data_IF_457014333549
#
_entry.id   IF_457014333549
#
_cell.length_a   1.000
_cell.length_b   1.000
_cell.length_c   1.000
_cell.angle_alpha   90.00
_cell.angle_beta   90.00
_cell.angle_gamma   90.00
#
_symmetry.space_group_name_H-M   'P 1'
#
loop_
_entity.id
_entity.type
_entity.pdbx_description
1 polymer ?
#
# COMPACT_ATOMS: atom_id res chain seq x y z
N UNK A 1 14.07 -7.53 -27.75
CA UNK A 1 14.59 -7.28 -26.88
C UNK A 1 14.42 -8.06 -25.14
N UNK A 2 13.08 -8.58 -25.17
CA UNK A 2 12.63 -9.26 -24.24
C UNK A 2 12.72 -10.66 -23.67
N UNK A 3 12.87 -11.14 -24.86
CA UNK A 3 13.57 -12.49 -24.61
C UNK A 3 14.87 -13.21 -24.20
N UNK A 4 15.85 -12.31 -23.89
CA UNK A 4 17.05 -12.33 -23.76
C UNK A 4 17.06 -11.71 -21.91
N UNK A 5 15.93 -11.54 -21.58
CA UNK A 5 15.99 -11.22 -20.07
C UNK A 5 15.82 -12.18 -18.87
N UNK A 6 15.56 -13.59 -19.38
CA UNK A 6 15.16 -14.74 -18.63
C UNK A 6 15.48 -16.16 -19.48
N UNK A 7 16.27 -16.38 -18.52
CA UNK A 7 17.22 -17.78 -18.91
C UNK A 7 16.35 -18.98 -18.76
N UNK A 8 16.78 -19.71 -20.00
CA UNK A 8 15.85 -21.11 -19.94
C UNK A 8 16.03 -21.82 -18.44
N UNK A 9 16.77 -21.77 -17.99
CA UNK A 9 16.97 -22.81 -16.79
C UNK A 9 15.66 -22.35 -15.78
N UNK A 10 15.04 -21.20 -15.96
CA UNK A 10 13.85 -20.22 -14.99
C UNK A 10 14.39 -19.86 -13.75
N UNK A 11 15.50 -20.01 -13.16
CA UNK A 11 16.24 -19.43 -12.13
C UNK A 11 17.32 -17.89 -12.12
N UNK A 12 17.60 -17.34 -13.67
CA UNK A 12 18.29 -16.75 -13.49
C UNK A 12 17.36 -15.44 -14.53
N UNK A 13 18.14 -14.23 -14.11
CA UNK A 13 17.57 -13.05 -15.19
C UNK A 13 18.96 -12.74 -15.98
N UNK A 14 19.20 -12.23 -16.95
CA UNK A 14 20.14 -11.44 -17.48
C UNK A 14 19.73 -10.08 -17.22
N UNK A 15 20.80 -9.03 -16.90
CA UNK A 15 19.98 -7.88 -16.79
C UNK A 15 21.32 -7.11 -17.30
N UNK A 16 20.67 -5.74 -18.21
CA UNK A 16 22.04 -5.18 -19.12
C UNK A 16 22.61 -4.86 -18.40
N UNK A 17 24.00 -4.22 -18.34
CA UNK A 17 25.07 -3.79 -17.67
C UNK A 17 25.95 -4.95 -16.41
N UNK A 18 24.66 -6.21 -15.69
CA UNK A 18 24.86 -6.50 -14.42
C UNK A 18 24.87 -8.34 -14.62
N UNK A 19 24.87 -8.55 -16.29
CA UNK A 19 24.70 -10.18 -16.73
C UNK A 19 23.72 -10.67 -15.81
N UNK A 20 24.35 -12.34 -15.92
CA UNK A 20 23.43 -13.20 -15.32
C UNK A 20 23.52 -13.29 -14.25
N UNK A 21 22.35 -13.27 -13.43
CA UNK A 21 21.55 -13.21 -11.58
C UNK A 21 21.07 -14.16 -11.66
N UNK A 22 21.36 -15.10 -10.63
CA UNK A 22 20.39 -16.18 -10.42
C UNK A 22 19.48 -15.77 -9.12
N UNK A 23 18.19 -16.27 -9.30
CA UNK A 23 17.01 -15.52 -8.78
C UNK A 23 16.59 -16.67 -7.23
N UNK A 24 15.99 -16.31 -6.70
CA UNK A 24 15.68 -17.16 -5.39
C UNK A 24 14.58 -17.37 -5.82
N UNK A 25 13.10 -16.56 -6.68
CA UNK A 25 12.10 -17.17 -6.89
C UNK A 25 12.26 -17.34 -8.35
N UNK A 26 11.17 -18.65 -8.87
CA UNK A 26 10.80 -19.28 -9.87
C UNK A 26 10.33 -17.84 -11.11
N UNK A 27 11.06 -17.98 -12.19
CA UNK A 27 10.80 -16.84 -13.21
C UNK A 27 9.58 -17.88 -14.21
N UNK A 28 9.11 -18.90 -14.35
CA UNK A 28 8.62 -19.57 -14.99
C UNK A 28 7.11 -19.16 -15.80
N UNK A 29 6.47 -18.61 -14.70
CA UNK A 29 5.04 -18.02 -15.16
C UNK A 29 5.32 -17.29 -16.09
N UNK A 30 6.36 -16.48 -15.93
CA UNK A 30 6.85 -15.03 -16.87
C UNK A 30 7.47 -16.09 -18.02
N UNK A 31 8.12 -16.77 -17.58
CA UNK A 31 8.56 -17.50 -19.06
C UNK A 31 7.99 -17.91 -19.97
N UNK A 32 7.09 -18.72 -19.25
CA UNK A 32 6.06 -19.80 -20.38
C UNK A 32 4.90 -18.30 -21.46
N UNK A 33 5.03 -17.43 -20.57
CA UNK A 33 4.20 -15.98 -20.80
C UNK A 33 4.87 -15.63 -22.31
N UNK A 34 6.31 -15.20 -22.04
CA UNK A 34 6.71 -14.90 -23.18
C UNK A 34 7.48 -16.07 -24.44
N UNK A 35 7.44 -17.03 -24.20
CA UNK A 35 7.77 -18.20 -24.72
C UNK A 35 6.21 -17.98 -25.80
N UNK A 36 5.21 -18.00 -25.21
CA UNK A 36 3.91 -17.66 -25.77
C UNK A 36 3.47 -16.65 -26.76
N UNK A 37 4.13 -15.13 -26.29
CA UNK A 37 3.95 -14.39 -26.98
C UNK A 37 2.85 -13.47 -26.00
N UNK A 38 2.46 -13.93 -25.32
CA UNK A 38 1.12 -13.42 -24.53
C UNK A 38 1.92 -12.26 -23.55
N UNK A 39 3.02 -11.81 -23.33
CA UNK A 39 3.41 -10.88 -22.47
C UNK A 39 5.05 -10.15 -23.17
N UNK A 40 5.04 -9.25 -22.83
CA UNK A 40 6.41 -8.56 -23.27
C UNK A 40 7.02 -7.46 -22.19
N UNK A 41 8.22 -7.89 -21.47
CA UNK A 41 9.07 -6.86 -20.71
C UNK A 41 9.53 -5.33 -21.25
N UNK A 42 8.68 -4.57 -20.74
CA UNK A 42 9.05 -3.18 -20.44
C UNK A 42 10.19 -2.80 -20.54
N UNK A 43 10.60 -3.08 -18.60
CA UNK A 43 11.71 -2.34 -18.15
C UNK A 43 12.18 -3.59 -17.12
N UNK A 44 13.05 -3.16 -16.28
CA UNK A 44 13.23 -3.93 -15.34
C UNK A 44 14.24 -2.84 -14.15
N UNK A 45 13.56 -2.94 -12.76
CA UNK A 45 14.45 -2.30 -12.26
C UNK A 45 15.05 -3.12 -10.90
N UNK A 46 16.18 -2.84 -10.42
CA UNK A 46 17.03 -2.94 -9.48
C UNK A 46 16.54 -2.25 -8.19
N UNK A 47 16.35 -3.11 -7.01
CA UNK A 47 16.52 -1.92 -5.84
C UNK A 47 16.85 -3.15 -4.89
N UNK A 48 17.77 -2.37 -3.73
CA UNK A 48 17.81 -3.15 -2.39
C UNK A 48 17.51 -2.24 -1.32
N UNK A 49 16.43 -3.57 -0.72
CA UNK A 49 15.75 -2.98 0.64
C UNK A 49 16.06 -4.07 1.55
N UNK A 50 16.18 -3.28 2.56
CA UNK A 50 16.61 -4.21 3.95
C UNK A 50 17.57 -5.10 4.10
N UNK A 51 18.55 -5.33 2.91
CA UNK A 51 19.69 -6.61 3.06
C UNK A 51 19.12 -7.31 2.17
N UNK A 52 18.39 -6.98 1.26
CA UNK A 52 17.86 -7.84 0.46
C UNK A 52 17.74 -7.02 -0.98
N UNK A 53 17.87 -7.64 -2.56
CA UNK A 53 17.85 -7.32 -3.87
C UNK A 53 17.25 -7.71 -4.07
N UNK A 54 16.16 -6.74 -5.06
CA UNK A 54 15.31 -7.60 -5.87
C UNK A 54 15.18 -6.53 -7.09
N UNK A 55 14.69 -7.47 -8.08
CA UNK A 55 14.31 -7.33 -9.78
C UNK A 55 12.97 -7.34 -9.87
N UNK A 56 12.31 -5.96 -10.16
CA UNK A 56 11.29 -5.61 -10.44
C UNK A 56 10.84 -5.66 -12.51
N UNK A 57 10.51 -6.54 -12.73
CA UNK A 57 9.90 -6.11 -14.11
C UNK A 57 8.41 -5.18 -14.64
N UNK A 58 8.87 -4.66 -15.14
CA UNK A 58 7.17 -3.95 -15.76
C UNK A 58 6.87 -5.15 -16.97
N UNK A 59 5.78 -5.50 -17.18
CA UNK A 59 5.29 -6.44 -18.23
C UNK A 59 4.20 -6.26 -18.87
N UNK A 60 3.96 -5.92 -19.94
CA UNK A 60 2.87 -6.18 -20.73
C UNK A 60 2.46 -7.51 -21.11
N UNK A 61 0.98 -7.76 -20.32
CA UNK A 61 0.74 -9.43 -20.58
C UNK A 61 -0.86 -8.89 -21.31
N UNK A 62 -1.17 -10.18 -22.23
CA UNK A 62 -2.61 -10.04 -23.29
C UNK A 62 -3.02 -11.02 -21.69
N UNK A 63 -4.54 -10.51 -21.03
CA UNK A 63 -5.18 -11.32 -20.15
C UNK A 63 -6.38 -11.30 -21.10
N UNK A 64 -6.59 -12.14 -20.57
CA UNK A 64 -8.48 -12.44 -20.47
C UNK A 64 -9.26 -11.99 -19.67
N UNK A 65 -10.34 -11.34 -19.99
CA UNK A 65 -11.30 -11.00 -18.49
C UNK A 65 -11.77 -12.01 -18.22
N UNK A 66 -11.56 -12.40 -17.13
CA UNK A 66 -12.69 -13.48 -16.35
C UNK A 66 -13.76 -12.38 -15.35
N UNK A 67 -15.05 -12.77 -16.02
CA UNK A 67 -15.92 -12.48 -15.69
C UNK A 67 -16.20 -12.58 -14.07
N UNK A 68 -16.31 -11.81 -12.76
CA UNK A 68 -16.89 -12.44 -11.97
C UNK A 68 -17.93 -13.76 -11.61
N UNK A 69 -17.84 -14.37 -10.49
CA UNK A 69 -18.87 -15.45 -10.53
C UNK A 69 -20.44 -14.80 -10.26
N UNK A 70 -20.27 -13.61 -9.56
CA UNK A 70 -21.87 -13.01 -9.23
C UNK A 70 -21.54 -11.65 -9.80
N UNK A 71 -21.48 -11.07 -11.17
CA UNK A 71 -20.90 -9.83 -11.47
C UNK A 71 -22.04 -8.91 -11.08
N UNK A 72 -23.26 -9.19 -11.03
CA UNK A 72 -24.62 -8.08 -10.52
C UNK A 72 -24.43 -8.12 -9.11
N UNK A 73 -24.23 -8.76 -8.41
CA UNK A 73 -23.92 -8.31 -6.50
C UNK A 73 -23.62 -7.82 -6.49
N UNK A 74 -23.80 -6.66 -5.30
CA UNK A 74 -22.93 -5.49 -5.23
C UNK A 74 -22.60 -5.81 -3.51
N UNK A 75 -21.36 -5.68 -3.71
CA UNK A 75 -20.61 -6.12 -1.81
C UNK A 75 -20.13 -4.83 -1.48
N UNK A 76 -20.72 -4.34 -0.01
CA UNK A 76 -20.30 -3.00 0.68
C UNK A 76 -18.78 -4.02 1.61
N UNK A 77 -17.79 -3.12 1.67
CA UNK A 77 -16.83 -3.37 2.62
C UNK A 77 -16.25 -2.57 3.46
N UNK A 78 -16.77 -2.94 4.97
CA UNK A 78 -16.18 -1.86 5.99
C UNK A 78 -14.76 -2.44 6.56
N UNK A 79 -13.84 -1.52 6.28
CA UNK A 79 -12.61 -1.82 6.76
C UNK A 79 -11.98 -1.34 8.57
N UNK A 80 -11.57 -2.77 8.95
CA UNK A 80 -11.82 -2.11 10.92
C UNK A 80 -10.27 -2.63 11.16
N UNK A 81 -10.39 -2.85 12.82
CA UNK A 81 -8.94 -3.38 12.89
C UNK A 81 -9.21 -3.97 13.79
N UNK A 82 -10.58 -4.21 14.37
CA UNK A 82 -10.96 -6.10 14.78
C UNK A 82 -11.13 -6.74 13.59
N UNK A 83 -12.06 -6.60 13.01
CA UNK A 83 -11.76 -7.47 11.45
C UNK A 83 -11.08 -6.32 10.58
N UNK A 84 -10.35 -7.55 9.60
CA UNK A 84 -9.54 -6.64 8.69
C UNK A 84 -10.64 -6.21 7.88
N UNK A 85 -11.99 -6.95 7.67
CA UNK A 85 -13.28 -6.12 7.14
C UNK A 85 -14.13 -7.19 7.02
N UNK A 86 -15.02 -6.53 7.01
CA UNK A 86 -16.52 -6.78 7.21
C UNK A 86 -17.30 -6.64 5.65
N UNK A 87 -18.01 -7.84 4.93
CA UNK A 87 -18.27 -7.19 3.26
C UNK A 87 -19.83 -7.98 4.06
N UNK A 88 -20.67 -7.73 3.76
CA UNK A 88 -22.48 -7.69 3.33
C UNK A 88 -22.95 -7.39 1.58
N UNK A 89 -23.38 -8.32 1.35
CA UNK A 89 -23.73 -8.69 -0.07
C UNK A 89 -25.12 -7.94 0.27
N UNK A 90 -25.95 -7.90 -1.66
CA UNK A 90 -27.08 -7.56 -1.74
C UNK A 90 -27.98 -8.55 -1.68
N UNK A 91 -27.43 -9.73 -1.40
CA UNK A 91 -28.14 -11.03 -1.09
C UNK A 91 -28.49 -11.04 0.46
N UNK A 92 -28.09 -10.55 1.34
CA UNK A 92 -27.82 -10.62 2.73
C UNK A 92 -27.03 -11.15 3.38
N UNK A 93 -26.34 -11.97 2.44
CA UNK A 93 -24.72 -12.92 3.16
C UNK A 93 -23.96 -11.52 3.68
N UNK A 94 -23.17 -12.32 5.06
CA UNK A 94 -22.60 -11.02 5.84
C UNK A 94 -21.33 -12.26 6.22
N UNK A 95 -20.34 -11.61 5.70
CA UNK A 95 -19.16 -12.32 6.00
C UNK A 95 -18.08 -11.49 6.56
N UNK A 96 -17.27 -11.99 7.70
CA UNK A 96 -16.23 -11.65 8.57
C UNK A 96 -15.06 -11.72 8.37
N UNK A 97 -14.02 -10.89 7.79
CA UNK A 97 -12.74 -11.17 7.76
C UNK A 97 -11.74 -11.21 8.78
N UNK A 98 -11.37 -11.87 9.65
CA UNK A 98 -10.39 -12.09 10.99
C UNK A 98 -9.13 -10.89 10.54
N UNK A 99 -9.01 -9.99 11.30
CA UNK A 99 -7.20 -9.32 10.93
C UNK A 99 -6.15 -10.27 11.98
N UNK A 100 -5.29 -10.61 10.93
CA UNK A 100 -4.51 -11.48 10.95
C UNK A 100 -2.89 -10.77 12.03
N UNK A 101 -3.40 -9.60 11.97
CA UNK A 101 -2.35 -9.13 13.24
C UNK A 101 -1.01 -8.64 13.43
N UNK A 102 0.00 -9.47 11.93
CA UNK A 102 1.07 -9.65 12.15
C UNK A 102 2.24 -8.76 12.81
N UNK A 103 1.75 -8.01 12.82
CA UNK A 103 2.82 -7.22 13.69
C UNK A 103 2.90 -6.92 15.15
N UNK A 104 1.53 -7.15 15.37
CA UNK A 104 1.10 -7.19 17.07
C UNK A 104 1.85 -8.82 17.19
N UNK A 105 1.89 -9.78 16.66
CA UNK A 105 2.17 -11.30 16.97
C UNK A 105 3.87 -11.35 17.35
N UNK A 106 4.41 -10.32 16.44
CA UNK A 106 5.70 -10.55 16.01
C UNK A 106 6.74 -9.10 16.68
N UNK A 107 5.29 -7.94 17.55
CA UNK A 107 5.91 -7.34 18.48
C UNK A 107 7.09 -7.77 19.50
N UNK A 108 7.12 -8.82 20.54
CA UNK A 108 7.73 -8.75 21.19
C UNK A 108 8.97 -9.13 20.98
N UNK A 109 9.07 -9.76 19.53
CA UNK A 109 10.33 -10.22 18.82
C UNK A 109 11.34 -8.84 18.18
N UNK A 110 10.25 -8.34 17.82
CA UNK A 110 10.82 -6.60 17.55
C UNK A 110 11.68 -6.16 18.50
N UNK A 111 11.05 -5.98 19.53
CA UNK A 111 11.06 -5.06 20.62
C UNK A 111 12.87 -5.71 21.38
N UNK A 112 12.74 -6.90 21.61
CA UNK A 112 14.46 -7.56 21.84
C UNK A 112 15.35 -7.63 21.07
N UNK A 113 14.61 -7.39 19.53
CA UNK A 113 15.84 -7.25 18.65
C UNK A 113 16.14 -5.29 18.41
N UNK A 114 15.28 -4.39 18.68
CA UNK A 114 15.49 -3.03 18.85
C UNK A 114 16.17 -3.16 20.08
N UNK A 115 15.87 -3.42 20.91
CA UNK A 115 17.10 -3.26 22.38
C UNK A 115 18.36 -3.83 22.32
N UNK A 116 18.53 -4.89 21.41
CA UNK A 116 19.57 -5.29 20.90
C UNK A 116 20.74 -4.31 19.99
N UNK A 117 20.12 -4.17 18.78
CA UNK A 117 20.53 -3.05 18.05
C UNK A 117 20.68 -1.67 18.84
N UNK A 118 20.03 -1.09 19.89
CA UNK A 118 20.45 -0.37 20.11
C UNK A 118 21.48 0.31 21.16
N UNK A 119 21.92 -1.04 21.69
CA UNK A 119 23.30 -1.38 22.43
C UNK A 119 24.12 -1.22 21.90
N UNK A 120 24.08 -1.52 20.82
CA UNK A 120 25.59 -1.90 19.51
C UNK A 120 25.58 -0.85 18.95
N UNK A 121 26.95 -0.35 18.50
CA UNK A 121 27.65 0.76 18.02
C UNK A 121 26.94 0.58 16.58
N UNK A 122 25.72 1.87 15.86
CA UNK A 122 25.52 1.51 14.86
C UNK A 122 26.52 2.59 14.10
N UNK A 123 25.42 2.77 12.65
CA UNK A 123 26.17 4.08 11.89
C UNK A 123 26.02 5.43 12.35
N UNK A 124 26.90 5.75 12.20
CA UNK A 124 26.61 7.52 12.71
C UNK A 124 27.36 8.55 11.18
N UNK A 125 26.52 8.99 10.88
CA UNK A 125 26.91 10.39 9.61
C UNK A 125 27.10 11.33 9.89
N UNK A 126 26.94 11.94 11.48
CA UNK A 126 27.37 13.12 11.24
C UNK A 126 29.57 12.82 11.42
N UNK A 127 29.56 11.48 12.09
CA UNK A 127 31.57 11.63 12.06
C UNK A 127 31.50 10.65 11.27
N UNK A 128 31.03 9.83 10.41
CA UNK A 128 31.22 9.16 8.80
C UNK A 128 31.50 7.24 10.03
N UNK A 129 31.39 7.59 10.69
CA UNK A 129 31.81 6.48 11.69
C UNK A 129 30.56 5.11 11.20
N UNK A 130 31.18 3.98 10.82
CA UNK A 130 30.96 2.49 10.07
C UNK A 130 30.42 1.58 11.43
N UNK A 131 29.08 0.73 11.39
CA UNK A 131 28.44 0.30 12.25
C UNK A 131 29.75 -1.09 12.53
N UNK A 132 29.28 -1.15 13.49
CA UNK A 132 29.87 -2.78 14.62
C UNK A 132 29.18 -4.06 13.59
N UNK A 133 30.50 -4.85 13.09
CA UNK A 133 30.03 -5.96 12.76
C UNK A 133 28.48 -6.91 13.54
N UNK A 134 28.43 -6.77 14.94
CA UNK A 134 27.77 -7.00 15.78
C UNK A 134 26.62 -6.67 15.99
N UNK A 135 26.18 -4.49 14.99
CA UNK A 135 25.54 -3.99 15.44
C UNK A 135 24.64 -4.67 13.87
N UNK A 136 25.56 -5.23 12.70
CA UNK A 136 24.94 -5.17 11.50
C UNK A 136 24.09 -6.69 11.60
N UNK A 137 25.23 -7.61 12.30
CA UNK A 137 24.26 -8.89 12.21
C UNK A 137 23.20 -8.53 12.78
N UNK A 138 22.88 -7.75 14.23
CA UNK A 138 21.48 -7.81 14.63
C UNK A 138 20.27 -6.74 14.37
N UNK A 139 20.96 -5.66 13.21
CA UNK A 139 19.88 -4.99 12.55
C UNK A 139 19.44 -5.90 11.21
N UNK A 140 20.28 -6.62 10.56
CA UNK A 140 20.14 -7.80 9.55
C UNK A 140 18.83 -8.88 10.31
N UNK A 141 18.70 -9.37 11.75
CA UNK A 141 17.88 -10.27 12.05
C UNK A 141 16.67 -8.84 12.28
N UNK A 142 16.75 -8.00 12.57
CA UNK A 142 15.45 -7.39 12.86
C UNK A 142 14.79 -7.00 11.76
N UNK A 143 15.46 -7.22 10.58
CA UNK A 143 15.02 -6.59 8.91
C UNK A 143 14.07 -7.76 8.33
N UNK A 144 14.98 -9.04 8.85
CA UNK A 144 14.50 -10.09 8.51
C UNK A 144 13.25 -10.27 8.61
N UNK A 145 12.79 -10.04 10.17
CA UNK A 145 11.04 -9.96 10.70
C UNK A 145 10.62 -8.93 10.26
N UNK A 146 10.73 -8.19 10.08
CA UNK A 146 10.25 -6.62 9.17
C UNK A 146 10.18 -7.17 8.10
N UNK A 147 10.86 -7.83 6.88
CA UNK A 147 10.20 -8.64 5.92
C UNK A 147 9.42 -9.50 6.03
N UNK A 148 9.45 -9.94 6.65
CA UNK A 148 8.10 -11.73 6.99
C UNK A 148 7.04 -10.68 7.42
N UNK A 149 6.83 -9.61 8.45
CA UNK A 149 5.88 -8.92 8.47
C UNK A 149 5.30 -8.57 7.22
N UNK A 150 5.75 -7.71 6.22
CA UNK A 150 5.67 -6.93 5.09
C UNK A 150 4.56 -8.25 4.47
N UNK A 151 5.79 -9.10 4.10
CA UNK A 151 5.52 -10.20 3.13
C UNK A 151 4.11 -11.01 3.56
N UNK A 152 4.16 -11.43 4.63
CA UNK A 152 2.58 -11.94 5.05
C UNK A 152 1.44 -11.24 5.01
N UNK A 153 1.90 -9.91 5.40
CA UNK A 153 0.39 -8.61 4.91
C UNK A 153 0.31 -8.61 3.67
N UNK A 154 1.18 -8.55 2.64
CA UNK A 154 1.07 -8.30 0.99
C UNK A 154 0.53 -9.81 0.48
N UNK A 155 0.76 -11.21 1.35
CA UNK A 155 0.26 -11.93 0.60
C UNK A 155 -1.31 -12.20 0.85
N UNK A 156 -1.82 -11.71 1.99
CA UNK A 156 -2.70 -11.73 2.83
C UNK A 156 -3.87 -10.79 1.97
N UNK A 157 -2.96 -10.16 2.06
CA UNK A 157 -4.33 -8.88 1.58
C UNK A 157 -4.53 -8.74 -0.31
N UNK A 158 -3.29 -9.55 -0.94
CA UNK A 158 -3.69 -10.12 -2.38
C UNK A 158 -4.69 -11.12 -2.28
N UNK A 159 -4.62 -12.02 -1.53
CA UNK A 159 -5.42 -13.62 -1.59
C UNK A 159 -6.97 -13.01 -1.16
N UNK A 160 -7.20 -11.83 -0.35
CA UNK A 160 -8.47 -11.14 0.36
C UNK A 160 -8.98 -10.54 -1.32
N UNK A 161 -8.12 -9.59 -1.56
CA UNK A 161 -8.98 -8.91 -2.71
C UNK A 161 -9.18 -9.63 -3.92
N UNK A 162 -8.02 -10.58 -3.94
CA UNK A 162 -8.65 -11.62 -5.00
C UNK A 162 -9.84 -11.99 -4.91
N UNK A 163 -9.95 -12.71 -3.91
CA UNK A 163 -10.98 -13.64 -3.63
C UNK A 163 -12.27 -12.79 -3.44
N UNK A 164 -12.38 -11.58 -3.36
CA UNK A 164 -13.43 -10.42 -3.26
C UNK A 164 -13.36 -10.12 -5.14
N UNK A 165 -12.96 -10.12 -5.42
CA UNK A 165 -12.98 -9.47 -7.22
C UNK A 165 -13.17 -10.94 -7.84
N UNK A 166 -13.39 -12.05 -7.17
CA UNK A 166 -13.41 -13.24 -7.97
C UNK A 166 -14.77 -13.61 -8.11
N UNK A 167 -15.55 -13.24 -6.68
CA UNK A 167 -17.08 -13.29 -6.36
C UNK A 167 -17.66 -12.26 -7.12
N UNK A 168 -17.43 -10.57 -6.94
CA UNK A 168 -18.34 -9.87 -6.62
C UNK A 168 -18.22 -9.15 -7.97
N UNK A 169 -18.85 -8.47 -8.99
CA UNK A 169 -18.85 -7.46 -9.85
C UNK A 169 -18.71 -6.22 -9.12
N UNK A 170 -19.38 -5.38 -8.79
CA UNK A 170 -19.19 -4.05 -7.57
C UNK A 170 -19.02 -4.49 -6.36
N UNK A 171 -18.10 -3.67 -6.00
CA UNK A 171 -17.47 -3.58 -4.78
C UNK A 171 -17.22 -2.20 -3.70
N UNK A 172 -18.22 -1.64 -3.49
CA UNK A 172 -18.41 -0.68 -2.19
C UNK A 172 -17.43 -0.23 -1.15
N UNK A 173 -16.46 0.34 -1.14
CA UNK A 173 -15.44 0.62 -0.27
C UNK A 173 -15.90 1.72 0.36
N UNK A 174 -15.36 2.69 1.75
CA UNK A 174 -14.84 3.70 2.75
C UNK A 174 -13.90 4.42 1.73
N UNK A 175 -13.99 5.59 1.19
CA UNK A 175 -13.06 6.76 1.09
C UNK A 175 -12.08 6.79 2.47
N UNK A 176 -11.31 6.50 2.98
CA UNK A 176 -10.86 6.48 4.74
C UNK A 176 -9.57 7.60 4.39
N UNK A 177 -9.73 8.20 5.11
CA UNK A 177 -8.45 9.20 5.54
C UNK A 177 -7.52 8.36 6.28
N UNK A 178 -6.79 7.44 5.47
CA UNK A 178 -5.83 7.15 5.86
C UNK A 178 -4.51 7.38 7.10
N UNK A 179 -4.04 8.74 6.33
CA UNK A 179 -2.85 9.65 7.00
C UNK A 179 -3.30 9.87 7.59
N UNK A 180 -4.74 10.56 7.87
CA UNK A 180 -5.05 10.88 9.44
C UNK A 180 -5.17 10.00 10.40
N UNK A 181 -5.81 8.89 10.00
CA UNK A 181 -5.77 8.00 10.86
C UNK A 181 -3.89 7.45 11.15
N UNK A 182 -3.43 7.45 10.79
CA UNK A 182 -2.35 7.00 11.35
C UNK A 182 -1.43 8.59 11.60
N UNK A 183 -2.10 9.29 11.96
CA UNK A 183 -1.56 10.38 13.06
C UNK A 183 -2.19 10.24 14.26
N UNK A 184 -3.07 9.56 14.98
CA UNK A 184 -3.61 8.52 16.01
C UNK A 184 -2.81 7.62 16.71
N UNK A 185 -1.77 8.09 17.56
CA UNK A 185 -0.75 7.45 18.20
C UNK A 185 -1.14 5.79 18.65
N UNK A 186 -2.47 6.38 19.13
CA UNK A 186 -2.71 4.53 19.89
C UNK A 186 -2.93 3.67 19.04
N UNK A 187 -3.73 4.40 17.76
CA UNK A 187 -4.37 3.32 16.67
C UNK A 187 -3.04 3.28 15.55
N UNK A 188 -2.29 3.68 15.10
CA UNK A 188 -1.33 4.17 13.85
C UNK A 188 -0.57 2.63 13.41
N UNK A 189 0.10 2.21 14.45
CA UNK A 189 0.29 1.28 14.41
C UNK A 189 -0.23 -0.27 13.59
N UNK A 190 -1.40 -0.55 14.44
CA UNK A 190 -2.58 -1.24 14.05
C UNK A 190 -3.33 -0.78 12.55
N UNK A 191 -3.63 0.06 12.73
CA UNK A 191 -3.80 0.46 10.91
C UNK A 191 -2.63 0.61 9.31
N UNK A 192 -1.61 0.89 10.26
CA UNK A 192 -0.03 0.50 9.20
C UNK A 192 -0.42 -0.85 9.04
N UNK A 193 -0.29 -1.73 9.73
CA UNK A 193 -1.01 -3.37 10.05
C UNK A 193 -2.14 -3.69 9.08
N UNK A 194 -2.94 -3.52 9.20
CA UNK A 194 -4.40 -3.64 8.41
C UNK A 194 -4.06 -3.44 6.93
N UNK A 195 -3.34 -2.42 6.75
CA UNK A 195 -3.42 -2.16 5.21
C UNK A 195 -4.11 -1.10 4.42
N UNK A 196 -5.00 -0.69 5.07
CA UNK A 196 -6.26 -0.22 4.20
C UNK A 196 -6.14 0.34 2.71
N UNK A 197 -5.34 1.78 3.01
CA UNK A 197 -4.90 1.92 1.49
C UNK A 197 -4.58 1.09 -0.04
N UNK A 198 -3.67 -0.07 0.83
CA UNK A 198 -3.34 -1.22 0.31
C UNK A 198 -4.20 -2.11 -0.16
N UNK A 199 -5.49 -2.30 0.15
CA UNK A 199 -6.93 -2.96 -0.22
C UNK A 199 -7.42 -2.32 -1.65
N UNK A 200 -7.87 -0.82 -0.67
CA UNK A 200 -8.02 -0.12 -1.99
C UNK A 200 -7.68 -0.16 -3.06
N UNK A 201 -6.30 0.29 -2.95
CA UNK A 201 -5.87 -0.17 -4.36
C UNK A 201 -5.90 -1.28 -5.08
N UNK A 202 -5.82 -2.19 -4.07
CA UNK A 202 -5.85 -3.82 -5.07
C UNK A 202 -7.06 -3.92 -5.46
N UNK A 203 -8.23 -3.86 -4.72
CA UNK A 203 -9.81 -3.72 -5.02
C UNK A 203 -9.85 -2.70 -6.34
N UNK A 204 -9.67 -1.88 -6.42
CA UNK A 204 -9.78 -0.75 -8.27
C UNK A 204 -9.15 -1.36 -8.89
N UNK A 205 -8.14 -2.22 -9.12
CA UNK A 205 -7.13 -2.43 -10.25
C UNK A 205 -7.17 -3.78 -10.64
N UNK A 206 -7.63 -4.75 -9.53
CA UNK A 206 -8.10 -5.70 -9.99
C UNK A 206 -9.05 -5.94 -10.45
N UNK A 207 -10.36 -4.84 -10.06
CA UNK A 207 -11.69 -4.91 -10.53
C UNK A 207 -11.72 -4.36 -12.03
N UNK A 208 -10.72 -3.48 -12.65
CA UNK A 208 -10.56 -3.29 -13.83
C UNK A 208 -9.97 -4.46 -14.50
N UNK A 209 -9.27 -5.19 -13.89
CA UNK A 209 -8.64 -6.38 -14.78
C UNK A 209 -9.81 -7.57 -15.15
N UNK A 210 -10.86 -7.69 -14.11
CA UNK A 210 -12.07 -8.52 -14.18
C UNK A 210 -12.81 -7.71 -14.54
N UNK A 211 -13.17 -6.52 -15.34
CA UNK A 211 -14.71 -6.19 -15.63
C UNK A 211 -15.54 -5.30 -14.58
N UNK A 212 -14.75 -5.66 -13.52
CA UNK A 212 -15.87 -5.04 -12.26
C UNK A 212 -15.95 -3.88 -12.17
N UNK A 213 -16.13 -3.22 -11.21
CA UNK A 213 -16.38 -2.01 -10.42
C UNK A 213 -15.77 -1.28 -9.63
N UNK A 214 -14.66 -0.52 -9.06
CA UNK A 214 -14.86 -0.36 -7.59
C UNK A 214 -15.45 1.42 -7.19
N UNK A 215 -16.85 0.94 -6.31
CA UNK A 215 -17.38 2.51 -5.82
C UNK A 215 -16.60 3.04 -4.71
N UNK A 216 -15.75 4.38 -4.44
CA UNK A 216 -15.51 4.49 -3.41
C UNK A 216 -16.73 5.43 -2.81
N UNK A 217 -17.51 5.04 -1.53
CA UNK A 217 -18.17 5.83 -0.86
C UNK A 217 -17.89 7.03 -0.21
N UNK A 218 -18.64 8.33 -0.14
CA UNK A 218 -18.31 9.86 0.05
C UNK A 218 -17.71 9.81 1.51
N UNK A 219 -17.11 10.32 1.92
CA UNK A 219 -15.57 9.91 2.78
C UNK A 219 -16.77 10.22 3.94
N UNK A 220 -17.81 11.38 3.93
CA UNK A 220 -18.91 11.53 5.21
C UNK A 220 -20.12 11.33 5.24
N UNK A 221 -20.08 9.96 4.40
CA UNK A 221 -21.19 8.94 4.59
C UNK A 221 -20.95 8.39 5.87
N UNK A 222 -22.10 8.30 6.48
CA UNK A 222 -22.05 8.23 7.86
C UNK A 222 -22.76 6.65 7.78
N UNK A 223 -21.86 5.57 7.14
CA UNK A 223 -22.15 4.36 7.28
C UNK A 223 -22.30 3.72 8.08
N UNK A 224 -21.59 3.43 9.52
CA UNK A 224 -21.67 3.29 10.64
C UNK A 224 -22.93 3.68 11.89
N UNK A 225 -23.15 4.80 11.62
CA UNK A 225 -24.29 5.63 12.36
C UNK A 225 -25.86 4.80 11.55
N UNK A 226 -25.80 4.85 10.36
CA UNK A 226 -27.30 5.15 10.05
C UNK A 226 -28.00 3.25 9.74
N UNK A 227 -29.28 3.71 9.73
CA UNK A 227 -29.17 2.02 10.18
C UNK A 227 -29.68 1.41 8.63
N UNK A 228 -29.33 0.20 8.53
CA UNK A 228 -29.49 -0.76 7.24
C UNK A 228 -30.31 -0.61 6.73
N UNK A 229 -31.83 -0.70 7.77
CA UNK A 229 -32.94 -1.42 7.42
C UNK A 229 -33.76 -0.15 6.89
N UNK A 230 -33.97 0.62 7.76
CA UNK A 230 -34.63 2.03 7.86
C UNK A 230 -34.60 3.54 7.25
N UNK A 231 -33.22 3.35 7.06
CA UNK A 231 -32.25 4.38 6.95
C UNK A 231 -32.38 5.61 7.67
N UNK A 232 -32.60 5.55 9.20
CA UNK A 232 -32.18 6.37 10.32
C UNK A 232 -30.81 6.22 10.53
N UNK A 233 -30.57 7.75 11.12
CA UNK A 233 -29.20 8.37 11.49
C UNK A 233 -28.69 8.84 12.81
N UNK A 234 -28.36 8.08 13.43
CA UNK A 234 -27.89 8.10 14.89
C UNK A 234 -27.32 9.58 14.70
N UNK A 235 -27.08 10.49 15.87
CA UNK A 235 -26.54 11.67 15.73
C UNK A 235 -25.06 11.33 16.11
N UNK A 236 -25.06 10.28 17.41
CA UNK A 236 -23.40 9.54 18.30
C UNK A 236 -23.88 8.33 18.07
N UNK A 237 -22.67 7.62 17.55
CA UNK A 237 -22.49 6.25 17.62
C UNK A 237 -20.73 6.22 18.47
N UNK A 238 -20.63 6.08 19.63
CA UNK A 238 -19.23 6.08 19.85
C UNK A 238 -18.05 4.98 19.21
N UNK A 239 -16.83 4.43 19.34
CA UNK A 239 -16.16 3.47 18.60
C UNK A 239 -15.82 2.53 18.95
N UNK A 240 -16.48 2.58 20.71
CA UNK A 240 -16.10 1.38 21.43
C UNK A 240 -17.76 0.73 21.44
N UNK A 241 -18.56 1.48 20.60
CA UNK A 241 -20.11 0.36 21.14
C UNK A 241 -19.65 -0.73 19.33
N UNK A 242 -20.08 -1.93 19.93
CA UNK A 242 -20.03 -2.61 18.58
C UNK A 242 -21.34 -3.10 18.42
N UNK A 243 -22.61 -3.12 19.06
CA UNK A 243 -23.40 -3.36 18.27
C UNK A 243 -24.55 -2.12 18.32
N UNK A 244 -24.93 -2.20 17.06
CA UNK A 244 -25.92 -1.05 16.47
C UNK A 244 -27.29 -1.45 16.91
N UNK A 245 -27.84 -1.26 17.67
CA UNK A 245 -29.73 -0.36 17.96
C UNK A 245 -29.83 0.56 17.34
N UNK A 246 -31.00 0.20 16.19
CA UNK A 246 -32.16 1.38 15.98
C UNK A 246 -33.12 1.57 16.95
N UNK A 247 -32.84 2.92 17.02
CA UNK A 247 -34.47 3.39 18.34
C UNK A 247 -35.83 3.24 17.14
N UNK A 248 -35.97 3.45 15.80
CA UNK A 248 -37.26 3.65 15.30
C UNK A 248 -37.80 2.00 14.62
N UNK A 249 -36.79 1.34 13.94
CA UNK A 249 -37.21 -0.04 13.23
C UNK A 249 -36.61 -0.93 14.64
N UNK A 250 -35.82 -0.99 15.47
CA UNK A 250 -35.71 -1.55 16.56
C UNK A 250 -34.55 -2.52 15.83
N UNK A 251 -33.83 -2.38 14.50
CA UNK A 251 -32.47 -3.81 14.06
C UNK A 251 -32.18 -3.58 15.16
N UNK A 252 -31.27 -4.46 15.38
CA UNK A 252 -30.33 -4.87 16.44
C UNK A 252 -28.92 -5.73 15.24
N UNK A 253 -27.89 -5.25 15.35
CA UNK A 253 -27.00 -6.06 14.67
C UNK A 253 -25.65 -5.37 15.09
N UNK A 254 -24.48 -6.41 14.39
CA UNK A 254 -23.01 -5.56 14.54
C UNK A 254 -22.82 -4.23 13.78
N UNK A 255 -22.37 -3.34 14.26
CA UNK A 255 -21.98 -2.11 13.87
C UNK A 255 -21.53 -2.11 12.43
N UNK A 256 -20.39 -3.25 12.50
CA UNK A 256 -19.41 -3.59 11.46
C UNK A 256 -20.29 -3.60 9.67
N UNK A 257 -21.12 -4.87 10.46
CA UNK A 257 -22.02 -5.24 9.07
C UNK A 257 -23.15 -4.60 9.13
N UNK A 258 -23.72 -3.87 10.07
CA UNK A 258 -24.74 -2.06 9.72
C UNK A 258 -23.47 -1.58 8.41
N UNK A 259 -22.88 -1.01 9.05
CA UNK A 259 -21.70 -0.06 7.86
C UNK A 259 -21.98 -1.02 6.44
N UNK A 260 -21.15 -2.29 6.53
CA UNK A 260 -21.07 -2.89 5.44
C UNK A 260 -22.31 -3.16 4.54
N UNK A 261 -23.61 -3.28 5.07
CA UNK A 261 -24.77 -3.41 4.49
C UNK A 261 -25.43 -1.78 3.79
N UNK A 262 -25.17 -0.95 4.72
CA UNK A 262 -25.68 0.42 3.84
C UNK A 262 -24.00 0.54 2.86
N UNK A 263 -22.89 0.48 3.21
CA UNK A 263 -22.15 0.80 2.02
C UNK A 263 -22.29 0.03 0.35
N UNK A 264 -23.37 -1.17 0.85
CA UNK A 264 -23.69 -2.17 -0.60
C UNK A 264 -24.94 -1.56 -1.25
N UNK A 265 -25.70 -0.83 -0.57
CA UNK A 265 -26.95 0.04 -0.86
C UNK A 265 -26.69 0.84 -1.57
N UNK A 266 -25.43 2.13 -1.58
CA UNK A 266 -25.05 2.70 -2.27
C UNK A 266 -24.88 2.46 -3.40
N UNK A 267 -24.58 1.47 -3.83
CA UNK A 267 -24.70 1.09 -4.98
C UNK A 267 -25.37 0.35 -6.18
N UNK A 268 -26.10 -0.18 -5.30
CA UNK A 268 -27.58 -0.32 -5.66
C UNK A 268 -28.49 1.15 -6.60
N UNK A 269 -28.93 2.17 -5.44
CA UNK A 269 -28.85 3.08 -5.97
C UNK A 269 -28.00 3.43 -7.25
N UNK A 270 -26.80 3.72 -7.28
CA UNK A 270 -26.54 4.03 -8.67
C UNK A 270 -26.47 3.17 -9.94
N UNK A 271 -26.97 1.87 -9.70
CA UNK A 271 -27.92 0.97 -10.67
C UNK A 271 -29.19 1.42 -11.18
N UNK A 272 -29.52 1.71 -10.70
CA UNK A 272 -31.26 2.02 -9.95
C UNK A 272 -31.35 3.63 -11.15
N UNK A 273 -30.06 4.11 -11.72
CA UNK A 273 -30.56 5.66 -12.58
C UNK A 273 -31.04 6.91 -11.75
N UNK A 274 -30.93 6.55 -10.85
CA UNK A 274 -30.85 7.68 -9.90
C UNK A 274 -29.29 8.09 -9.03
N UNK A 275 -28.66 8.33 -10.19
CA UNK A 275 -26.90 8.27 -10.64
C UNK A 275 -26.44 9.70 -10.19
N UNK A 276 -25.61 10.73 -9.94
CA UNK A 276 -24.74 11.80 -9.80
C UNK A 276 -24.03 11.01 -11.25
N UNK A 277 -23.91 11.82 -12.09
CA UNK A 277 -22.75 11.12 -13.52
C UNK A 277 -21.66 11.90 -12.35
N UNK A 278 -20.31 10.58 -12.26
CA UNK A 278 -18.93 10.97 -12.31
C UNK A 278 -18.26 10.82 -13.19
N UNK A 279 -17.54 11.98 -13.69
CA UNK A 279 -16.89 11.77 -14.75
C UNK A 279 -16.01 10.74 -15.14
N UNK A 280 -16.71 10.40 -16.42
CA UNK A 280 -16.13 8.96 -17.12
C UNK A 280 -14.63 9.67 -17.50
N UNK A 281 -13.72 10.14 -17.31
CA UNK A 281 -12.66 10.79 -18.10
C UNK A 281 -11.00 10.12 -17.07
N UNK A 282 -10.83 9.19 -16.73
CA UNK A 282 -9.78 8.50 -16.03
C UNK A 282 -9.17 7.89 -16.85
N UNK A 283 -8.98 8.16 -18.09
CA UNK A 283 -7.44 7.63 -18.62
C UNK A 283 -6.20 7.44 -17.45
N UNK A 284 -5.67 6.37 -17.81
CA UNK A 284 -4.96 5.31 -16.61
C UNK A 284 -3.90 6.01 -17.25
N UNK A 285 -3.05 6.87 -16.54
CA UNK A 285 -2.20 7.72 -16.39
C UNK A 285 -1.22 7.22 -15.25
N UNK A 286 0.11 5.97 -15.35
CA UNK A 286 0.66 5.73 -14.64
C UNK A 286 1.01 6.62 -13.71
N UNK A 287 1.11 6.63 -12.45
CA UNK A 287 1.17 7.49 -11.02
C UNK A 287 3.07 7.29 -11.01
N UNK A 288 3.55 7.52 -12.03
CA UNK A 288 4.89 7.79 -11.64
C UNK A 288 5.56 9.00 -12.62
N UNK A 289 5.04 10.25 -11.39
CA UNK A 289 5.35 11.45 -11.63
C UNK A 289 5.28 12.11 -10.09
N UNK A 290 5.95 11.95 -9.40
CA UNK A 290 6.06 12.56 -8.08
C UNK A 290 6.66 13.83 -8.69
N UNK A 291 5.65 15.08 -9.32
CA UNK A 291 6.18 16.10 -9.64
C UNK A 291 6.50 16.92 -7.96
N UNK A 292 7.71 17.27 -8.06
CA UNK A 292 8.13 17.84 -6.64
C UNK A 292 8.01 19.43 -7.12
N UNK A 293 6.54 19.96 -6.19
CA UNK A 293 6.32 21.02 -6.57
C UNK A 293 7.12 21.80 -5.43
N UNK A 294 8.36 22.48 -5.51
CA UNK A 294 8.98 23.64 -4.47
C UNK A 294 8.20 24.29 -4.55
N UNK A 295 7.55 24.29 -3.29
CA UNK A 295 7.18 25.63 -2.73
C UNK A 295 7.86 26.69 -2.32
N UNK A 296 7.92 27.63 -3.39
CA UNK A 296 8.36 29.11 -3.22
C UNK A 296 7.42 29.55 -2.23
N UNK A 297 7.70 29.61 -0.84
CA UNK A 297 7.24 30.37 0.07
C UNK A 297 8.04 31.78 0.20
N UNK A 298 7.55 32.74 -0.78
CA UNK A 298 8.37 34.03 -0.49
C UNK A 298 7.06 35.04 0.48
N UNK A 299 7.64 34.86 1.76
CA UNK A 299 7.25 35.53 2.95
C UNK A 299 7.71 36.68 3.27
N UNK A 300 7.16 38.14 2.74
CA UNK A 300 8.11 39.17 3.04
C UNK A 300 8.11 39.31 4.59
N UNK A 301 9.30 39.58 4.99
CA UNK A 301 10.25 39.86 6.20
C UNK A 301 10.38 41.17 6.16
N UNK A 302 9.50 41.82 7.30
CA UNK A 302 9.74 43.32 7.90
C UNK A 302 10.85 42.99 8.53
N UNK A 303 11.64 44.12 8.66
CA UNK A 303 13.04 44.23 9.83
C UNK A 303 12.03 45.57 10.60
N UNK A 304 12.90 45.52 11.91
CA UNK A 304 13.52 46.67 12.30
C UNK A 304 15.23 46.84 13.04
N UNK A 305 16.18 47.59 12.00
CA UNK A 305 16.90 48.95 12.53
C UNK A 305 17.93 47.97 13.36
N UNK A 306 19.15 48.00 12.93
CA UNK A 306 20.11 48.47 13.66
C UNK A 306 21.19 47.92 13.31
N UNK A 307 22.31 48.68 13.27
CA UNK A 307 24.20 48.83 13.41
C UNK A 307 24.83 48.21 12.48
N UNK A 308 25.80 49.01 12.22
CA UNK A 308 27.01 48.92 11.81
C UNK A 308 28.73 48.31 12.37
N UNK A 309 28.95 47.61 11.24
CA UNK A 309 30.17 47.50 11.44
C UNK A 309 31.01 46.15 10.69
N UNK A 310 32.02 46.21 9.65
CA UNK A 310 32.93 45.88 9.69
C UNK A 310 33.07 45.24 8.15
N UNK A 311 33.93 46.05 7.33
CA UNK A 311 34.16 44.91 5.68
C UNK A 311 35.38 44.26 6.29
N UNK A 312 36.14 43.27 5.34
CA UNK A 312 37.49 42.75 4.65
C UNK A 312 37.16 41.59 4.16
N UNK A 313 37.99 40.93 3.32
CA UNK A 313 38.10 41.12 1.67
C UNK A 313 37.64 39.56 1.44
N UNK A 314 37.94 39.26 0.41
CA UNK A 314 37.69 38.20 -1.25
C UNK A 314 39.00 37.58 -0.58
N UNK A 315 38.53 35.93 -0.99
CA UNK A 315 39.93 34.86 -1.65
C UNK A 315 39.15 34.06 -2.64
N UNK A 316 39.69 34.04 -3.64
CA UNK A 316 39.59 32.75 -4.35
C UNK A 316 40.46 31.64 -4.23
N UNK A 317 39.71 30.49 -4.59
CA UNK A 317 40.22 29.41 -4.87
C UNK A 317 39.35 28.33 -5.60
N UNK A 318 39.85 28.36 -6.62
CA UNK A 318 39.83 27.48 -7.88
C UNK A 318 39.40 26.23 -7.79
N UNK A 319 38.40 25.73 -9.07
CA UNK A 319 37.61 24.09 -9.78
C UNK A 319 38.88 23.47 -9.57
N UNK A 320 39.05 22.17 -9.03
CA UNK A 320 39.35 20.94 -9.06
C UNK A 320 38.60 19.59 -10.00
N UNK A 321 38.83 19.60 -11.03
CA UNK A 321 37.98 18.07 -11.54
C UNK A 321 38.22 16.81 -11.15
N UNK A 322 37.60 16.37 -11.14
CA UNK A 322 37.95 14.31 -10.49
C UNK A 322 37.99 13.64 -11.25
N UNK A 323 38.78 13.86 -12.22
CA UNK A 323 38.92 12.22 -13.30
C UNK A 323 41.02 12.27 -12.67
N UNK A 324 41.06 10.97 -11.59
CA UNK A 324 42.08 9.60 -11.31
C UNK A 324 41.44 9.23 -9.99
N UNK A 325 41.54 8.12 -9.72
CA UNK A 325 42.00 7.20 -8.80
C UNK A 325 41.31 6.15 -9.50
N UNK A 326 42.59 5.14 -9.39
CA UNK A 326 42.44 3.79 -10.14
C UNK A 326 42.21 2.58 -9.32
N UNK A 327 41.91 1.57 -9.79
CA UNK A 327 41.63 0.62 -9.32
C UNK A 327 42.82 0.08 -7.88
N UNK A 328 41.96 -0.91 -7.16
CA UNK A 328 42.72 -1.65 -6.46
C UNK A 328 42.29 -2.78 -6.12
N UNK A 329 42.32 -3.91 -6.86
CA UNK A 329 42.19 -5.36 -6.49
C UNK A 329 41.87 -5.49 -5.86
N UNK A 330 41.05 -6.85 -5.48
CA UNK A 330 40.31 -7.90 -4.61
C UNK A 330 41.02 -8.89 -4.52
N UNK A 331 41.42 -9.44 -3.56
CA UNK A 331 41.43 -10.94 -2.76
C UNK A 331 40.61 -11.05 -1.90
#
# INVERSE_FOLDING_TARGET
>A
MGRQLVEPDRRHVRLPRLGTIRTHENTRKLARRLDAGTARILSATVSFTRGRWFVSLQVEVMRQVRSPARPDVVVGVDLGVRHLAVLADSTGQITHVPNPAHLDTALAKLRRLSRRVSRRQGPDRRTSRAPSRRWVKADAERNRVHHRIADLRTDGLHKLTTTIRAEYGIVVVEDLNVAGMLANRRLARKIADAGFGQIRRQLTYKGGWAGGVTVDADRWFPSSKTCSDCGAVKTKLPLHVRVFACEQCALVMDRDANAARNLAALAAAVKAGTGVAGDQDAQASNPRGADRKTRTTTRPRTRPGGRAGGAIPHQRTETRDPRQAEAATLR
#
